data_IF_083283846164
#
_entry.id   IF_083283846164
#
_cell.length_a   1.000
_cell.length_b   1.000
_cell.length_c   1.000
_cell.angle_alpha   90.00
_cell.angle_beta   90.00
_cell.angle_gamma   90.00
#
_symmetry.space_group_name_H-M   'P 1'
#
loop_
_entity.id
_entity.type
_entity.pdbx_description
1 polymer ?
#
# COMPACT_ATOMS: atom_id res chain seq x y z
N UNK A 1 -2.08 -2.39 74.15
CA UNK A 1 -1.43 -1.21 74.57
C UNK A 1 0.35 -1.95 73.94
N UNK A 2 0.43 -2.16 72.78
CA UNK A 2 -0.60 -1.39 71.85
C UNK A 2 0.15 -0.19 71.17
N UNK A 3 0.53 0.51 70.41
CA UNK A 3 1.23 1.84 69.77
C UNK A 3 2.57 2.02 70.47
N UNK A 4 3.43 1.67 69.48
CA UNK A 4 4.76 2.77 69.46
C UNK A 4 5.60 2.00 68.11
N UNK A 5 5.37 0.47 67.70
CA UNK A 5 5.70 -0.56 66.74
C UNK A 5 5.68 -0.63 65.66
N UNK A 6 3.83 0.23 65.38
CA UNK A 6 3.20 -0.40 63.70
C UNK A 6 3.03 0.94 63.61
N UNK A 7 3.80 1.85 63.14
CA UNK A 7 3.47 2.90 62.07
C UNK A 7 4.38 3.95 61.43
N UNK A 8 5.74 2.65 60.51
CA UNK A 8 6.03 3.39 59.51
C UNK A 8 6.33 2.15 58.64
N UNK A 9 5.25 1.23 57.97
CA UNK A 9 5.04 -0.13 57.84
C UNK A 9 4.65 0.77 56.07
N UNK A 10 4.71 1.91 55.92
CA UNK A 10 4.03 2.53 54.29
C UNK A 10 4.86 3.70 54.32
N UNK A 11 5.66 3.36 53.01
CA UNK A 11 6.24 4.39 51.88
C UNK A 11 7.75 4.68 52.19
N UNK A 12 8.41 2.94 51.80
CA UNK A 12 9.46 2.24 51.32
C UNK A 12 9.66 1.31 50.59
N UNK A 13 8.81 1.43 49.48
CA UNK A 13 8.99 0.53 48.54
C UNK A 13 7.64 0.74 47.12
N UNK A 14 8.58 1.75 46.68
CA UNK A 14 7.88 2.06 45.34
C UNK A 14 9.06 2.43 44.46
N UNK A 15 10.03 1.65 44.53
CA UNK A 15 11.09 1.28 43.43
C UNK A 15 11.50 0.72 43.07
N UNK A 16 10.50 -0.50 42.55
CA UNK A 16 10.46 -1.77 41.87
C UNK A 16 9.24 -2.00 41.80
N UNK A 17 8.62 -2.74 40.33
CA UNK A 17 7.62 -2.73 39.90
C UNK A 17 6.32 -1.20 39.52
N UNK A 18 6.65 -0.68 38.80
CA UNK A 18 6.01 0.17 37.59
C UNK A 18 6.69 0.02 36.38
N UNK A 19 7.49 -0.76 35.85
CA UNK A 19 7.84 -0.71 33.95
C UNK A 19 7.65 -2.30 33.35
N UNK A 20 6.06 -2.78 33.72
CA UNK A 20 6.26 -3.70 32.97
C UNK A 20 4.77 -3.50 32.42
N UNK A 21 4.54 -2.55 31.58
CA UNK A 21 3.37 -1.42 30.45
C UNK A 21 4.24 -2.25 29.34
N UNK A 22 4.35 -3.49 28.71
CA UNK A 22 4.39 -3.41 27.42
C UNK A 22 5.28 -2.67 26.70
N UNK A 23 6.43 -3.10 26.58
CA UNK A 23 7.31 -3.00 25.27
C UNK A 23 6.36 -3.62 24.61
N UNK A 24 6.29 -2.32 23.80
CA UNK A 24 5.58 -2.74 22.45
C UNK A 24 7.08 -3.06 21.61
N UNK A 25 6.13 -4.63 21.50
CA UNK A 25 7.59 -5.31 20.35
C UNK A 25 7.01 -4.54 19.34
N UNK A 26 7.40 -3.37 18.83
CA UNK A 26 7.84 -3.06 17.14
C UNK A 26 8.93 -3.05 16.88
N UNK A 27 9.87 -3.56 16.38
CA UNK A 27 11.05 -3.83 15.15
C UNK A 27 11.27 -2.73 14.23
N UNK A 28 10.40 -1.19 14.77
CA UNK A 28 11.12 -0.16 13.77
C UNK A 28 12.67 -0.33 14.51
N UNK A 29 13.95 -1.02 13.57
CA UNK A 29 14.76 -1.00 14.42
C UNK A 29 15.64 0.66 14.03
N UNK A 30 15.53 1.15 15.42
CA UNK A 30 15.47 2.16 15.75
C UNK A 30 16.57 3.15 14.61
N UNK A 31 15.89 3.93 14.13
CA UNK A 31 16.44 4.67 12.87
C UNK A 31 17.36 5.99 13.26
N UNK A 32 18.62 5.65 12.66
CA UNK A 32 19.37 7.07 13.19
C UNK A 32 19.12 8.71 12.02
N UNK A 33 18.66 9.42 12.59
CA UNK A 33 18.93 10.65 11.87
C UNK A 33 19.86 11.21 11.82
N UNK A 34 20.55 12.30 11.41
CA UNK A 34 21.29 13.72 11.86
C UNK A 34 20.90 14.53 11.73
N UNK A 35 21.80 15.37 12.14
CA UNK A 35 21.44 16.70 12.33
C UNK A 35 22.52 17.92 11.99
N UNK A 36 22.35 18.90 10.89
CA UNK A 36 24.00 19.74 10.61
C UNK A 36 23.15 20.86 10.77
N UNK A 37 23.35 21.68 11.37
CA UNK A 37 22.77 22.53 12.25
C UNK A 37 23.92 24.16 13.27
N UNK A 38 24.22 25.24 12.90
CA UNK A 38 24.77 26.50 13.47
C UNK A 38 24.17 26.11 15.19
N UNK A 39 24.33 26.52 16.17
CA UNK A 39 24.53 26.60 17.23
C UNK A 39 22.99 27.42 17.94
N UNK A 40 22.97 28.35 16.94
CA UNK A 40 21.83 29.32 16.88
C UNK A 40 20.61 28.78 16.65
N UNK A 41 20.53 28.20 15.35
CA UNK A 41 19.67 27.43 14.65
C UNK A 41 19.25 25.46 15.63
N UNK A 42 20.30 25.34 15.62
CA UNK A 42 20.08 24.16 16.88
C UNK A 42 19.32 24.49 18.24
N UNK A 43 19.97 26.15 18.64
CA UNK A 43 19.05 26.27 20.19
C UNK A 43 17.57 26.36 20.31
N UNK A 44 17.33 26.97 18.73
CA UNK A 44 15.72 27.47 18.70
C UNK A 44 14.89 26.11 18.57
N UNK A 45 15.78 24.53 17.39
CA UNK A 45 14.86 23.57 17.04
C UNK A 45 15.17 22.55 17.94
N UNK A 46 16.40 22.46 19.15
CA UNK A 46 16.63 21.06 19.59
C UNK A 46 16.04 20.25 20.32
N UNK A 47 14.60 21.19 21.32
CA UNK A 47 13.98 20.43 22.07
C UNK A 47 12.61 20.22 21.10
N UNK A 48 12.54 20.69 20.64
CA UNK A 48 11.73 20.34 19.75
C UNK A 48 11.97 18.92 19.07
N UNK A 49 12.73 18.97 18.17
CA UNK A 49 13.62 17.92 17.62
C UNK A 49 14.02 16.53 18.71
N UNK A 50 14.19 16.53 19.64
CA UNK A 50 14.31 16.00 20.90
C UNK A 50 13.34 15.09 21.33
N UNK A 51 11.97 16.06 21.42
CA UNK A 51 11.16 15.96 21.82
C UNK A 51 9.72 14.89 21.36
N UNK A 52 10.04 14.90 19.74
CA UNK A 52 9.23 14.47 18.60
C UNK A 52 10.41 13.14 18.11
N UNK A 53 11.80 13.34 18.18
CA UNK A 53 11.99 11.85 17.65
C UNK A 53 12.20 10.67 18.16
N UNK A 54 12.05 10.73 19.44
CA UNK A 54 11.55 9.20 20.40
C UNK A 54 10.27 8.13 20.23
N UNK A 55 9.31 9.60 19.70
CA UNK A 55 7.95 9.42 19.52
C UNK A 55 7.72 8.35 18.14
N UNK A 56 8.34 8.37 17.08
CA UNK A 56 8.73 7.96 16.04
C UNK A 56 9.77 6.76 15.66
N UNK A 57 10.14 6.27 16.96
CA UNK A 57 11.20 5.36 17.04
C UNK A 57 12.73 5.98 16.54
N UNK A 58 12.79 6.99 16.51
CA UNK A 58 14.34 7.59 15.98
C UNK A 58 15.50 8.18 16.58
N UNK A 59 16.71 8.01 16.65
CA UNK A 59 17.80 8.31 17.45
C UNK A 59 18.26 9.53 16.96
N UNK A 60 18.29 10.73 17.03
CA UNK A 60 18.53 11.98 16.65
C UNK A 60 20.68 12.19 16.87
N UNK A 61 21.15 12.46 16.32
CA UNK A 61 22.10 13.01 16.09
C UNK A 61 22.71 14.19 15.58
N UNK A 62 23.22 14.94 16.41
CA UNK A 62 23.84 16.00 15.73
C UNK A 62 25.26 16.16 15.21
N UNK A 63 25.70 16.41 14.05
CA UNK A 63 27.10 16.45 13.33
C UNK A 63 27.19 17.40 13.11
N UNK A 64 28.86 17.42 12.68
CA UNK A 64 29.13 18.86 12.32
C UNK A 64 29.47 18.88 11.01
N UNK A 65 29.68 17.71 10.28
CA UNK A 65 29.88 17.81 8.63
C UNK A 65 29.09 16.14 8.13
N UNK A 66 29.23 16.11 6.88
CA UNK A 66 28.49 15.17 6.22
C UNK A 66 29.28 14.08 6.19
N UNK A 67 30.41 13.58 6.62
CA UNK A 67 31.33 12.64 5.74
C UNK A 67 30.97 11.90 8.07
N UNK A 68 30.15 12.79 8.79
CA UNK A 68 30.17 11.66 9.77
C UNK A 68 29.01 10.98 10.09
N UNK A 69 28.05 11.48 8.60
CA UNK A 69 26.55 10.52 7.95
C UNK A 69 27.03 9.71 6.90
N UNK A 70 26.74 8.51 7.28
CA UNK A 70 26.85 7.65 5.88
C UNK A 70 25.76 7.18 5.64
N UNK A 71 24.93 6.69 4.42
CA UNK A 71 23.88 6.19 3.81
C UNK A 71 22.55 6.44 5.23
N UNK A 72 22.52 7.57 5.67
CA UNK A 72 21.89 8.08 6.72
C UNK A 72 21.00 9.33 6.22
N UNK A 73 20.02 9.59 7.02
CA UNK A 73 18.87 10.58 6.36
C UNK A 73 19.50 11.78 7.50
N UNK A 74 19.76 13.08 6.95
CA UNK A 74 20.47 14.08 7.53
C UNK A 74 19.13 15.78 7.22
N UNK A 75 18.55 15.94 8.01
CA UNK A 75 18.55 17.01 8.35
C UNK A 75 19.39 18.32 8.38
N UNK A 76 19.04 19.52 7.64
CA UNK A 76 19.68 20.45 7.58
C UNK A 76 19.09 22.09 8.05
N UNK A 77 19.15 22.48 8.84
CA UNK A 77 18.66 23.71 9.58
C UNK A 77 19.07 24.77 9.23
N UNK A 78 18.68 25.93 8.45
CA UNK A 78 19.18 27.13 8.26
C UNK A 78 19.40 27.75 6.68
N UNK A 79 18.48 28.18 6.39
CA UNK A 79 18.93 29.40 4.61
C UNK A 79 20.76 29.16 4.24
N UNK A 80 20.52 29.70 3.24
CA UNK A 80 21.83 29.82 2.66
C UNK A 80 22.86 30.64 2.86
N UNK A 81 22.47 31.66 3.94
CA UNK A 81 22.81 33.42 4.59
C UNK A 81 22.94 32.52 6.06
N UNK A 82 23.17 31.46 6.78
CA UNK A 82 22.84 30.88 7.65
C UNK A 82 24.35 31.17 8.42
N UNK A 83 24.72 31.40 9.56
CA UNK A 83 26.01 32.15 9.70
C UNK A 83 26.66 30.49 10.29
N UNK A 84 27.90 30.42 9.85
CA UNK A 84 28.90 29.15 9.94
C UNK A 84 29.47 29.43 11.41
N UNK A 85 29.72 27.97 12.14
CA UNK A 85 30.12 27.65 13.42
C UNK A 85 30.81 26.58 13.37
N UNK A 86 31.53 26.34 14.17
CA UNK A 86 31.69 24.73 15.25
C UNK A 86 31.38 23.52 14.84
N UNK A 87 29.85 24.17 14.58
CA UNK A 87 28.72 22.33 14.55
C UNK A 87 28.50 22.64 13.35
N UNK A 88 28.93 23.71 12.35
CA UNK A 88 28.11 23.88 10.91
C UNK A 88 29.31 24.52 10.42
N UNK A 89 30.65 24.10 9.87
CA UNK A 89 31.72 24.93 9.93
C UNK A 89 31.70 25.39 8.32
N UNK A 90 30.70 25.05 7.41
CA UNK A 90 30.03 25.29 5.93
C UNK A 90 28.57 25.32 6.04
N UNK A 91 28.47 26.25 5.29
CA UNK A 91 26.78 26.42 5.08
C UNK A 91 26.48 25.28 4.09
N UNK A 92 25.73 24.54 4.15
CA UNK A 92 25.32 23.68 3.08
C UNK A 92 24.16 23.90 2.77
N UNK A 93 23.51 25.01 2.67
CA UNK A 93 22.28 25.56 2.43
C UNK A 93 23.08 25.80 0.56
N UNK A 94 23.74 26.84 1.38
CA UNK A 94 24.63 28.14 0.09
C UNK A 94 24.95 26.43 -0.70
N UNK A 95 25.49 25.70 -1.03
CA UNK A 95 26.05 24.54 -1.50
C UNK A 95 24.96 24.02 -2.55
N UNK A 96 23.98 23.29 -1.82
CA UNK A 96 22.58 22.27 -2.38
C UNK A 96 21.56 23.15 -2.56
N UNK A 97 21.32 24.93 -2.29
CA UNK A 97 20.38 25.11 -2.72
C UNK A 97 20.70 25.85 -4.27
N UNK A 98 19.71 25.76 -5.36
CA UNK A 98 20.02 26.67 -6.51
C UNK A 98 19.64 28.16 -6.19
N UNK A 99 20.04 29.09 -7.56
CA UNK A 99 20.04 30.49 -7.49
C UNK A 99 18.21 31.19 -6.81
N UNK A 100 17.12 30.39 -8.12
CA UNK A 100 16.30 30.68 -7.74
C UNK A 100 15.30 30.24 -6.19
N UNK A 101 15.78 29.59 -5.56
CA UNK A 101 15.73 28.81 -4.21
C UNK A 101 16.29 29.97 -3.30
N UNK A 102 17.57 30.44 -3.43
CA UNK A 102 18.09 31.42 -2.84
C UNK A 102 17.69 32.57 -2.76
N UNK A 103 17.43 33.38 -4.27
CA UNK A 103 16.94 34.29 -4.23
C UNK A 103 15.33 34.12 -3.82
N UNK A 104 14.25 33.48 -3.88
CA UNK A 104 13.10 33.51 -2.61
C UNK A 104 13.64 33.66 -1.55
N UNK A 105 14.15 32.69 -0.88
CA UNK A 105 14.67 33.39 0.23
C UNK A 105 15.09 34.35 1.19
N UNK A 106 15.81 35.41 -0.49
CA UNK A 106 15.88 36.83 -0.06
C UNK A 106 15.05 37.81 -0.16
N UNK A 107 13.97 37.52 -1.01
CA UNK A 107 13.30 38.50 -1.47
C UNK A 107 11.65 38.20 -0.98
N UNK A 108 11.38 37.04 0.01
CA UNK A 108 10.02 37.39 0.50
C UNK A 108 10.23 37.17 1.91
N UNK A 109 9.74 37.67 3.22
CA UNK A 109 9.62 37.81 4.10
C UNK A 109 9.43 36.31 4.98
N UNK A 110 8.11 35.58 4.24
CA UNK A 110 7.19 34.22 4.43
C UNK A 110 7.98 33.36 3.31
N UNK A 111 9.28 33.51 2.82
CA UNK A 111 9.34 32.12 2.21
C UNK A 111 10.16 30.78 3.05
N UNK A 112 10.13 29.85 2.53
CA UNK A 112 10.14 28.74 3.31
C UNK A 112 10.50 28.15 2.12
N UNK A 113 11.72 27.48 1.89
CA UNK A 113 12.20 26.38 0.97
C UNK A 113 12.69 25.21 2.39
N UNK A 114 12.15 23.37 1.48
CA UNK A 114 11.80 22.75 1.70
C UNK A 114 12.68 21.82 0.72
N UNK A 115 13.65 21.54 0.91
CA UNK A 115 14.39 20.35 -0.28
C UNK A 115 15.48 19.53 0.05
N UNK A 116 14.38 18.03 -0.16
CA UNK A 116 15.24 16.66 -0.08
C UNK A 116 16.20 16.53 -1.35
N UNK A 117 17.90 16.23 -1.59
CA UNK A 117 18.55 15.89 -2.40
C UNK A 117 19.13 14.81 -1.80
N UNK A 118 19.88 13.94 -2.64
CA UNK A 118 20.87 12.73 -2.75
C UNK A 118 21.82 13.31 -2.55
N UNK A 119 22.56 12.98 -1.69
CA UNK A 119 24.61 13.08 -1.94
C UNK A 119 25.66 12.34 -1.04
N UNK A 120 26.46 11.88 -1.81
CA UNK A 120 27.33 10.73 -1.03
C UNK A 120 26.43 9.72 0.01
N UNK A 121 25.50 9.21 -0.85
CA UNK A 121 24.21 8.05 -0.16
C UNK A 121 24.02 8.77 0.95
N UNK A 122 23.80 9.95 1.05
CA UNK A 122 22.85 10.60 2.34
C UNK A 122 21.90 11.18 1.23
N UNK A 123 20.60 10.95 2.33
CA UNK A 123 19.62 11.51 1.96
C UNK A 123 18.99 12.94 2.94
N UNK A 124 19.38 14.22 2.22
CA UNK A 124 20.08 15.40 3.01
C UNK A 124 18.29 16.19 2.28
N UNK A 125 17.62 16.60 3.65
CA UNK A 125 16.62 17.33 3.59
C UNK A 125 17.22 19.12 4.58
N UNK A 126 17.06 19.94 3.44
CA UNK A 126 17.20 21.03 3.78
C UNK A 126 15.62 21.68 3.91
N UNK A 127 15.67 22.47 5.29
CA UNK A 127 14.63 22.99 5.77
C UNK A 127 15.73 24.99 5.86
N UNK A 128 15.02 25.53 5.33
CA UNK A 128 15.34 27.08 5.29
C UNK A 128 14.29 28.43 5.29
N UNK A 129 13.98 29.05 5.62
CA UNK A 129 13.01 30.05 5.88
C UNK A 129 14.14 31.42 5.57
N UNK A 130 13.34 32.43 5.35
CA UNK A 130 13.65 34.05 5.05
C UNK A 130 14.83 34.07 6.57
N UNK A 131 14.43 34.32 7.50
CA UNK A 131 14.75 33.89 8.70
C UNK A 131 15.07 32.85 9.83
N UNK A 132 15.69 32.55 10.60
CA UNK A 132 15.73 31.35 11.53
C UNK A 132 14.28 31.36 12.27
N UNK A 133 13.32 32.12 12.29
CA UNK A 133 12.34 32.13 13.13
C UNK A 133 11.28 31.29 11.58
N UNK A 134 11.06 31.68 10.73
CA UNK A 134 10.42 30.90 9.57
C UNK A 134 11.20 29.93 9.47
N UNK A 135 12.60 29.28 9.12
CA UNK A 135 13.15 27.49 9.61
C UNK A 135 12.32 27.49 10.84
N UNK A 136 11.81 27.83 11.91
CA UNK A 136 11.46 27.11 13.01
C UNK A 136 10.14 26.99 13.12
N UNK A 137 9.25 27.65 12.54
CA UNK A 137 8.33 27.41 11.77
C UNK A 137 7.91 26.44 10.68
N UNK A 138 9.30 26.41 10.12
CA UNK A 138 8.62 25.15 8.70
C UNK A 138 9.16 24.13 9.34
N UNK A 139 10.26 23.32 10.68
CA UNK A 139 10.35 22.70 11.17
C UNK A 139 9.18 22.08 11.49
N UNK A 140 8.62 22.72 12.22
CA UNK A 140 7.01 22.57 13.04
C UNK A 140 6.37 22.16 12.03
N UNK A 141 5.69 22.66 11.05
CA UNK A 141 4.81 22.48 10.08
C UNK A 141 4.62 21.65 8.98
N UNK A 142 3.35 21.01 8.68
CA UNK A 142 3.15 19.95 7.54
C UNK A 142 2.97 20.73 6.12
N UNK A 143 3.42 20.22 4.92
CA UNK A 143 3.39 21.03 3.88
C UNK A 143 2.74 19.97 2.59
N UNK A 144 2.64 19.36 2.80
CA UNK A 144 2.19 17.89 1.85
C UNK A 144 0.65 17.07 2.30
N UNK A 145 0.23 18.06 3.41
CA UNK A 145 -1.09 17.29 3.96
C UNK A 145 -1.36 15.87 4.70
N UNK A 146 -0.68 15.27 4.71
CA UNK A 146 -0.50 14.49 5.77
C UNK A 146 -0.58 14.50 7.06
N UNK A 147 0.10 14.04 8.12
CA UNK A 147 -0.14 14.55 9.54
C UNK A 147 1.22 14.65 9.97
N UNK A 148 2.42 14.36 9.22
CA UNK A 148 4.04 14.21 9.97
C UNK A 148 4.36 16.06 9.66
N UNK A 149 5.06 16.20 10.44
CA UNK A 149 5.45 17.42 10.69
C UNK A 149 7.10 17.39 10.00
N UNK A 150 7.24 18.19 9.31
CA UNK A 150 8.44 18.50 8.00
C UNK A 150 9.38 17.94 8.50
N UNK A 151 9.97 18.10 9.79
CA UNK A 151 11.71 17.34 10.93
C UNK A 151 11.26 15.99 10.75
N UNK A 152 10.02 15.67 11.14
CA UNK A 152 9.67 14.25 11.32
C UNK A 152 10.34 13.32 9.54
N UNK A 153 9.42 13.86 8.78
CA UNK A 153 9.88 13.22 7.36
C UNK A 153 11.06 13.40 7.22
N UNK A 154 12.10 14.44 7.36
CA UNK A 154 13.49 14.89 6.90
C UNK A 154 14.37 13.83 7.86
N UNK A 155 13.69 13.07 9.21
CA UNK A 155 14.64 12.87 9.94
C UNK A 155 14.19 10.95 9.58
N UNK A 156 12.60 10.72 9.04
CA UNK A 156 12.33 9.46 8.53
C UNK A 156 13.22 9.01 6.93
N UNK A 157 13.28 10.17 6.38
CA UNK A 157 13.97 10.26 5.21
C UNK A 157 12.03 10.32 4.19
N UNK A 158 11.51 10.77 4.52
CA UNK A 158 10.17 11.03 3.76
C UNK A 158 10.45 12.25 3.24
N UNK A 159 9.63 12.67 2.25
CA UNK A 159 10.23 13.57 1.50
C UNK A 159 8.69 15.05 1.65
N UNK A 160 9.28 16.00 2.53
CA UNK A 160 8.08 16.73 3.12
C UNK A 160 7.39 17.72 2.26
N UNK A 161 6.81 17.29 0.79
CA UNK A 161 6.39 17.81 -0.10
C UNK A 161 5.33 16.68 -0.55
N UNK A 162 5.67 15.76 -0.72
CA UNK A 162 5.00 14.54 -0.53
C UNK A 162 4.11 13.55 -0.05
N UNK A 163 2.82 13.65 0.23
CA UNK A 163 2.71 12.54 1.75
C UNK A 163 2.09 11.46 1.54
N UNK A 164 3.05 10.82 0.36
CA UNK A 164 2.75 9.49 -0.25
C UNK A 164 4.33 9.39 -1.22
N UNK A 165 5.50 8.91 -0.42
CA UNK A 165 6.95 9.38 -0.56
C UNK A 165 7.16 8.30 -1.74
N UNK A 166 6.79 7.29 -1.13
CA UNK A 166 7.26 6.04 -2.32
C UNK A 166 5.86 5.49 -3.60
N UNK A 167 5.25 6.27 -3.58
CA UNK A 167 4.20 6.38 -4.39
C UNK A 167 3.26 5.06 -4.48
N UNK A 168 2.99 4.11 -3.26
CA UNK A 168 2.56 2.72 -3.40
C UNK A 168 1.15 2.89 -2.90
N UNK A 169 0.47 4.30 -3.01
CA UNK A 169 -0.72 5.11 -2.67
C UNK A 169 -1.34 5.13 -0.89
N UNK A 170 -0.42 4.43 -0.05
CA UNK A 170 -0.61 4.79 0.99
C UNK A 170 0.44 6.04 1.72
N UNK A 171 -0.72 7.05 2.71
CA UNK A 171 0.33 7.92 3.06
C UNK A 171 1.26 7.99 3.97
N UNK A 172 2.46 8.28 3.80
CA UNK A 172 3.59 8.21 5.37
C UNK A 172 3.15 8.32 6.15
N UNK A 173 1.61 8.92 6.80
CA UNK A 173 1.33 8.75 7.94
C UNK A 173 0.91 8.13 8.68
N UNK A 174 0.00 7.46 7.35
CA UNK A 174 -0.56 6.19 7.85
C UNK A 174 0.81 4.70 8.35
N UNK A 175 1.46 4.68 6.76
CA UNK A 175 2.47 3.78 7.27
C UNK A 175 3.37 3.92 8.44
N UNK A 176 3.74 5.16 8.76
CA UNK A 176 3.98 5.33 9.73
C UNK A 176 3.84 5.10 11.27
N UNK A 177 2.25 5.92 11.72
CA UNK A 177 1.69 5.34 12.71
C UNK A 177 0.53 4.66 12.65
N UNK A 178 0.26 4.02 11.83
CA UNK A 178 -0.73 2.67 11.77
C UNK A 178 -0.24 1.46 11.23
N UNK A 179 0.60 1.41 10.18
CA UNK A 179 0.49 0.20 9.53
C UNK A 179 1.95 -0.57 10.04
N UNK A 180 3.01 0.43 10.47
CA UNK A 180 3.97 0.02 10.59
C UNK A 180 5.43 -0.11 9.79
N UNK A 181 4.90 -0.30 8.24
CA UNK A 181 5.97 -0.09 7.32
C UNK A 181 6.82 0.72 6.68
N UNK A 182 7.47 0.41 5.92
CA UNK A 182 8.62 2.07 5.71
C UNK A 182 8.43 2.49 4.58
N UNK A 183 7.81 3.68 4.79
CA UNK A 183 7.17 4.92 3.88
C UNK A 183 8.26 5.16 3.02
N UNK A 184 9.17 4.66 2.54
CA UNK A 184 9.78 4.35 0.85
C UNK A 184 10.46 3.66 0.67
N UNK A 185 9.70 2.27 0.86
CA UNK A 185 9.56 1.35 0.45
C UNK A 185 8.28 0.79 -0.40
N UNK A 186 7.70 0.73 -1.23
CA UNK A 186 6.47 0.37 -1.83
C UNK A 186 5.90 -1.41 -1.41
N UNK A 187 6.92 -1.75 -1.24
CA UNK A 187 6.79 -3.29 -0.76
C UNK A 187 7.82 -3.26 0.60
N UNK A 188 7.26 -3.13 1.65
CA UNK A 188 8.30 -3.52 2.90
C UNK A 188 9.03 -4.74 3.23
N UNK A 189 8.36 -6.04 3.00
CA UNK A 189 9.02 -7.15 3.30
C UNK A 189 9.26 -7.34 1.92
N UNK A 190 9.49 -7.00 0.73
CA UNK A 190 9.81 -7.61 -0.29
C UNK A 190 9.70 -8.89 -0.90
N UNK A 191 8.41 -9.18 -0.46
CA UNK A 191 7.22 -10.40 -1.23
C UNK A 191 6.97 -10.19 -2.97
N UNK A 192 7.24 -9.06 -3.40
CA UNK A 192 6.69 -8.47 -4.64
C UNK A 192 4.86 -7.54 -4.63
N UNK A 193 4.32 -7.81 -3.83
CA UNK A 193 3.25 -7.24 -3.54
C UNK A 193 3.43 -5.74 -2.71
N UNK A 194 2.32 -4.45 -2.87
CA UNK A 194 3.46 -3.33 -2.13
C UNK A 194 1.74 -3.04 -0.97
N UNK A 195 2.62 -2.45 0.35
CA UNK A 195 2.03 -2.27 1.40
C UNK A 195 0.44 -2.02 1.53
N UNK A 196 0.22 -1.28 0.46
CA UNK A 196 -1.01 -0.87 0.34
C UNK A 196 -1.88 -1.99 -0.30
N UNK A 197 -1.55 -2.58 -1.32
CA UNK A 197 -2.43 -3.60 -2.19
C UNK A 197 -2.87 -4.84 -0.75
N UNK A 198 -1.78 -5.12 -0.15
CA UNK A 198 -1.74 -6.29 0.77
C UNK A 198 -2.71 -5.53 2.21
N UNK A 199 -2.72 -4.69 2.40
CA UNK A 199 -4.11 -3.80 3.52
C UNK A 199 -5.25 -3.66 2.93
N UNK A 200 -5.18 -3.08 1.67
CA UNK A 200 -6.88 -2.37 1.28
C UNK A 200 -7.22 -3.75 0.09
N UNK A 201 -6.92 -4.50 -0.20
CA UNK A 201 -7.29 -5.15 -0.95
C UNK A 201 -6.66 -6.78 -0.42
N UNK A 202 -5.97 -7.40 -0.12
CA UNK A 202 -5.51 -8.89 -0.01
C UNK A 202 -6.03 -9.16 1.47
N UNK A 203 -5.71 -8.38 2.36
CA UNK A 203 -5.86 -7.99 3.64
C UNK A 203 -4.83 -8.96 4.41
N UNK A 204 -3.73 -9.12 3.70
CA UNK A 204 -2.03 -9.32 4.60
C UNK A 204 -1.40 -8.58 5.59
N UNK A 205 -0.13 -9.27 6.29
CA UNK A 205 0.28 -8.20 6.86
C UNK A 205 2.05 -7.76 5.88
N UNK A 206 2.05 -6.47 5.66
CA UNK A 206 2.56 -6.37 4.65
C UNK A 206 3.82 -6.09 5.12
N UNK A 207 4.84 -6.61 6.55
CA UNK A 207 5.69 -6.81 7.14
C UNK A 207 5.94 -8.59 6.84
N UNK A 208 5.52 -9.23 6.46
CA UNK A 208 5.40 -10.39 6.62
C UNK A 208 5.30 -11.46 5.32
N UNK A 209 6.28 -11.51 4.63
CA UNK A 209 6.66 -11.94 3.02
C UNK A 209 5.55 -13.04 2.79
N UNK A 210 4.20 -13.41 2.34
CA UNK A 210 3.83 -14.49 1.55
C UNK A 210 4.60 -14.65 0.64
N UNK A 211 4.19 -16.00 -0.14
CA UNK A 211 4.52 -17.05 -0.94
C UNK A 211 3.73 -16.73 -2.42
N UNK A 212 3.47 -15.23 -2.92
CA UNK A 212 2.61 -15.18 -4.47
C UNK A 212 2.94 -16.32 -5.37
N UNK A 213 4.44 -16.85 -5.53
CA UNK A 213 4.56 -18.05 -6.11
C UNK A 213 4.07 -19.39 -6.11
N UNK A 214 3.30 -19.47 -4.83
CA UNK A 214 3.02 -21.09 -4.40
C UNK A 214 1.45 -20.90 -4.50
N UNK A 215 0.46 -21.57 -5.94
CA UNK A 215 -0.57 -21.91 -5.65
C UNK A 215 -1.50 -21.57 -4.62
N UNK A 216 -1.43 -22.93 -3.72
CA UNK A 216 -1.61 -22.57 -2.33
C UNK A 216 -2.19 -21.67 -1.31
N UNK A 217 -1.24 -21.19 -1.57
CA UNK A 217 -0.88 -20.01 -0.57
C UNK A 217 -1.72 -18.69 -1.10
N UNK A 218 -2.05 -18.67 -2.83
CA UNK A 218 -2.39 -17.63 -3.13
C UNK A 218 -4.16 -17.67 -3.14
N UNK A 219 -4.39 -19.14 -3.76
CA UNK A 219 -5.74 -19.68 -3.74
C UNK A 219 -6.04 -19.24 -2.02
N UNK A 220 -5.19 -19.54 -1.13
CA UNK A 220 -6.33 -18.95 0.52
C UNK A 220 -6.31 -17.67 0.83
N UNK A 221 -5.39 -16.96 0.10
CA UNK A 221 -5.46 -15.33 0.17
C UNK A 221 -6.97 -14.62 -0.83
N UNK A 222 -7.06 -15.35 -2.02
CA UNK A 222 -7.90 -15.05 -2.88
C UNK A 222 -9.29 -15.67 -2.68
N UNK A 223 -9.88 -15.24 -1.42
CA UNK A 223 -11.24 -15.74 -0.37
C UNK A 223 -12.51 -15.23 -0.96
N UNK A 224 -12.41 -13.96 -1.92
CA UNK A 224 -13.83 -12.89 -2.21
C UNK A 224 -12.99 -12.70 -3.43
N UNK A 225 -14.16 -12.54 -4.17
CA UNK A 225 -14.37 -11.42 -5.88
C UNK A 225 -13.56 -10.80 -6.05
N UNK A 226 -13.43 -9.40 -5.13
CA UNK A 226 -12.57 -8.58 -5.43
C UNK A 226 -11.37 -8.62 -5.43
N UNK A 227 -11.07 -9.57 -4.66
CA UNK A 227 -9.44 -9.96 -4.31
C UNK A 227 -8.63 -11.02 -5.39
N UNK A 228 -9.68 -11.70 -5.95
CA UNK A 228 -9.55 -12.71 -7.39
C UNK A 228 -9.21 -11.42 -8.54
N UNK A 229 -10.35 -11.00 -8.71
CA UNK A 229 -10.48 -9.96 -9.91
C UNK A 229 -8.83 -8.80 -9.90
N UNK A 230 -8.69 -8.29 -8.63
CA UNK A 230 -7.38 -7.49 -8.87
C UNK A 230 -6.09 -8.38 -8.77
N UNK A 231 -6.26 -9.95 -8.42
CA UNK A 231 -5.00 -10.43 -8.58
C UNK A 231 -4.40 -10.90 -10.00
N UNK A 232 -6.00 -11.56 -10.97
CA UNK A 232 -6.15 -11.62 -12.37
C UNK A 232 -5.52 -10.42 -13.11
N UNK A 233 -5.75 -9.37 -12.83
CA UNK A 233 -5.79 -7.99 -13.34
C UNK A 233 -3.94 -7.71 -13.04
N UNK A 234 -3.56 -8.27 -12.22
CA UNK A 234 -1.71 -7.34 -11.57
C UNK A 234 -1.17 -8.63 -12.34
N UNK A 235 -1.65 -9.74 -12.04
CA UNK A 235 -0.67 -11.05 -12.54
C UNK A 235 -0.49 -11.76 -13.51
N UNK A 236 -2.08 -11.57 -14.27
CA UNK A 236 -2.76 -12.75 -15.16
C UNK A 236 -2.37 -11.76 -16.97
N UNK A 237 -2.19 -12.04 -17.92
CA UNK A 237 -2.04 -11.65 -19.23
C UNK A 237 -3.08 -12.29 -20.16
N UNK A 238 -3.96 -11.51 -20.73
CA UNK A 238 -5.12 -12.11 -21.64
C UNK A 238 -4.32 -12.61 -22.97
N UNK A 239 -4.34 -13.96 -23.56
CA UNK A 239 -3.99 -14.46 -25.18
C UNK A 239 -4.73 -15.60 -25.06
N UNK A 240 -5.26 -15.37 -26.57
CA UNK A 240 -5.73 -16.68 -27.16
C UNK A 240 -4.93 -18.25 -27.18
N UNK A 241 -6.03 -19.06 -27.38
CA UNK A 241 -5.30 -20.48 -27.51
C UNK A 241 -4.67 -20.51 -28.94
N UNK A 242 -3.69 -21.78 -29.35
CA UNK A 242 -3.03 -22.11 -30.46
C UNK A 242 -4.44 -21.91 -31.65
N UNK A 243 -4.19 -21.47 -32.67
CA UNK A 243 -5.28 -21.57 -33.86
C UNK A 243 -6.16 -23.10 -33.84
N UNK A 244 -7.16 -22.91 -33.90
CA UNK A 244 -8.21 -24.58 -33.90
C UNK A 244 -8.18 -25.10 -32.72
N UNK A 245 -7.90 -24.76 -31.64
CA UNK A 245 -7.74 -25.38 -30.42
C UNK A 245 -8.83 -24.45 -29.52
N UNK A 246 -9.73 -25.14 -28.46
CA UNK A 246 -9.84 -24.66 -27.48
C UNK A 246 -9.77 -25.38 -25.92
N UNK A 247 -8.88 -24.69 -26.00
CA UNK A 247 -7.97 -25.42 -24.42
C UNK A 247 -8.28 -25.12 -22.97
N UNK A 248 -9.22 -25.53 -22.59
CA UNK A 248 -9.51 -25.20 -21.01
C UNK A 248 -8.82 -25.73 -19.71
N UNK A 249 -7.99 -24.94 -19.45
CA UNK A 249 -6.73 -25.06 -18.52
C UNK A 249 -7.64 -25.06 -17.00
N UNK A 250 -6.66 -25.65 -16.36
CA UNK A 250 -6.93 -26.06 -14.90
C UNK A 250 -6.51 -24.88 -13.95
N UNK A 251 -7.00 -23.97 -13.08
CA UNK A 251 -7.25 -23.09 -12.49
C UNK A 251 -4.91 -23.18 -11.80
N UNK A 252 -4.71 -24.12 -11.82
CA UNK A 252 -3.27 -24.24 -11.00
C UNK A 252 -2.87 -24.31 -12.28
N UNK A 253 -2.72 -24.64 -13.59
CA UNK A 253 -2.02 -23.96 -14.87
C UNK A 253 -1.74 -22.88 -14.97
N UNK A 254 -3.59 -22.25 -15.42
CA UNK A 254 -3.72 -20.83 -15.51
C UNK A 254 -2.86 -20.00 -14.84
N UNK A 255 -2.62 -20.33 -13.44
CA UNK A 255 -1.42 -19.43 -12.47
C UNK A 255 0.18 -19.56 -12.79
N UNK A 256 0.10 -20.81 -12.81
CA UNK A 256 1.58 -21.46 -13.19
C UNK A 256 2.15 -20.56 -14.63
N UNK A 257 0.92 -20.53 -15.58
CA UNK A 257 1.25 -19.84 -16.97
C UNK A 257 1.23 -18.26 -16.96
N UNK A 258 0.50 -17.77 -15.82
CA UNK A 258 0.22 -16.01 -15.40
C UNK A 258 -0.64 -15.85 -16.43
N UNK A 259 -1.60 -16.69 -17.11
CA UNK A 259 -2.89 -16.30 -17.78
C UNK A 259 -3.56 -16.90 -18.62
N UNK A 260 -3.90 -16.97 -19.36
CA UNK A 260 -4.72 -17.59 -20.57
C UNK A 260 -6.20 -16.67 -21.09
N UNK A 261 -6.88 -17.01 -21.96
CA UNK A 261 -8.89 -16.47 -22.74
C UNK A 261 -9.52 -16.42 -21.28
N UNK A 262 -10.70 -16.38 -21.81
CA UNK A 262 -11.86 -16.07 -20.99
C UNK A 262 -12.28 -17.29 -19.86
N UNK A 263 -12.49 -18.45 -20.37
CA UNK A 263 -12.74 -19.40 -19.48
C UNK A 263 -11.45 -19.78 -18.53
N UNK A 264 -10.29 -19.56 -18.48
CA UNK A 264 -9.16 -19.61 -17.61
C UNK A 264 -8.91 -19.17 -16.75
N UNK A 265 -9.74 -17.93 -16.77
CA UNK A 265 -9.50 -16.56 -15.61
C UNK A 265 -11.09 -17.13 -15.05
N UNK A 266 -12.20 -17.61 -15.73
CA UNK A 266 -13.55 -18.08 -15.07
C UNK A 266 -13.04 -19.68 -14.13
N UNK A 267 -12.47 -20.13 -14.72
CA UNK A 267 -12.55 -21.50 -14.42
C UNK A 267 -11.67 -21.67 -12.96
N UNK A 268 -10.14 -20.48 -13.14
CA UNK A 268 -9.62 -20.10 -12.08
C UNK A 268 -10.09 -19.33 -10.76
N UNK A 269 -11.01 -18.06 -11.23
CA UNK A 269 -11.83 -17.37 -10.34
C UNK A 269 -12.49 -18.41 -9.38
N UNK A 270 -13.40 -19.47 -10.00
CA UNK A 270 -14.56 -20.47 -9.13
C UNK A 270 -13.66 -21.30 -8.26
N UNK A 271 -12.56 -21.72 -8.84
CA UNK A 271 -11.76 -23.01 -7.96
C UNK A 271 -11.21 -21.79 -6.68
N UNK A 272 -10.95 -20.62 -6.71
CA UNK A 272 -10.23 -19.86 -5.65
C UNK A 272 -11.51 -19.75 -4.69
N UNK A 273 -12.77 -18.99 -5.51
CA UNK A 273 -14.40 -18.97 -4.74
C UNK A 273 -14.30 -20.29 -3.95
N UNK A 274 -14.46 -21.41 -4.10
CA UNK A 274 -15.04 -22.90 -4.37
C UNK A 274 -13.68 -23.44 -2.82
N UNK A 275 -12.30 -23.35 -3.41
CA UNK A 275 -11.47 -23.68 -1.90
C UNK A 275 -11.69 -22.74 -1.01
N UNK A 276 -12.20 -21.37 -0.93
CA UNK A 276 -12.93 -20.94 0.17
C UNK A 276 -14.25 -20.86 0.77
N UNK A 277 -14.80 -22.10 0.20
CA UNK A 277 -15.89 -22.65 0.80
C UNK A 277 -17.49 -22.22 -0.19
N UNK A 278 -17.25 -21.63 -0.93
CA UNK A 278 -18.66 -20.74 -1.55
C UNK A 278 -19.03 -21.97 -2.36
N UNK A 279 -20.46 -22.12 -2.69
CA UNK A 279 -20.99 -23.10 -3.35
C UNK A 279 -21.02 -23.24 -4.89
N UNK A 280 -20.80 -24.07 -5.50
CA UNK A 280 -20.88 -24.47 -6.50
C UNK A 280 -22.80 -24.57 -7.30
N UNK A 281 -23.45 -23.07 -7.30
CA UNK A 281 -24.85 -22.99 -7.44
C UNK A 281 -25.68 -21.70 -7.35
N UNK A 282 -24.87 -21.48 -8.78
CA UNK A 282 -24.94 -19.66 -9.06
C UNK A 282 -26.47 -18.79 -9.70
N UNK A 283 -27.42 -20.52 -9.35
CA UNK A 283 -28.83 -20.08 -10.28
C UNK A 283 -29.47 -19.60 -9.30
N UNK A 284 -28.94 -20.21 -7.94
CA UNK A 284 -29.91 -19.83 -6.86
C UNK A 284 -29.32 -18.70 -6.08
N UNK A 285 -30.44 -17.24 -6.78
CA UNK A 285 -29.86 -15.68 -6.18
C UNK A 285 -30.30 -15.86 -4.63
N UNK A 286 -31.19 -16.91 -3.84
CA UNK A 286 -31.43 -16.26 -2.69
C UNK A 286 -30.43 -17.14 -1.56
N UNK A 287 -29.06 -17.88 -2.51
CA UNK A 287 -28.12 -18.46 -2.08
C UNK A 287 -26.64 -17.78 -2.28
N UNK A 288 -26.51 -16.40 -1.41
CA UNK A 288 -25.33 -15.74 -1.11
C UNK A 288 -24.01 -17.08 -0.64
N UNK A 289 -23.06 -16.27 -1.68
CA UNK A 289 -21.24 -16.95 -1.99
C UNK A 289 -21.71 -18.44 -2.27
N UNK A 290 -22.57 -18.26 -3.81
CA UNK A 290 -22.68 -19.06 -4.70
C UNK A 290 -21.90 -18.61 -5.64
N UNK A 291 -21.22 -19.31 -6.50
CA UNK A 291 -21.02 -18.98 -7.83
C UNK A 291 -20.99 -20.10 -9.25
N UNK A 292 -20.46 -20.11 -10.47
CA UNK A 292 -20.38 -20.99 -11.10
C UNK A 292 -19.90 -20.18 -12.55
N UNK A 293 -18.94 -20.96 -13.49
CA UNK A 293 -18.23 -20.24 -14.49
C UNK A 293 -19.63 -20.66 -15.34
N UNK A 294 -20.13 -19.55 -16.49
CA UNK A 294 -21.24 -19.55 -17.22
C UNK A 294 -20.29 -19.14 -18.67
N UNK A 295 -20.42 -20.32 -19.36
CA UNK A 295 -20.10 -19.92 -21.02
C UNK A 295 -21.29 -19.62 -21.97
N UNK A 296 -21.15 -19.18 -23.12
CA UNK A 296 -21.86 -18.32 -23.66
C UNK A 296 -21.49 -18.49 -24.70
N UNK A 297 -22.63 -19.11 -25.71
CA UNK A 297 -22.36 -19.07 -27.20
C UNK A 297 -23.02 -18.75 -28.21
N UNK A 298 -22.53 -17.87 -28.92
CA UNK A 298 -23.07 -17.00 -30.58
C UNK A 298 -22.76 -17.54 -31.96
N UNK A 299 -24.28 -18.43 -31.96
CA UNK A 299 -24.32 -18.79 -33.88
C UNK A 299 -23.21 -20.39 -33.52
N UNK A 300 -22.91 -20.81 -32.52
CA UNK A 300 -22.24 -22.02 -32.52
C UNK A 300 -21.38 -22.19 -31.53
N UNK A 301 -20.02 -23.32 -30.95
CA UNK A 301 -19.22 -23.10 -29.99
C UNK A 301 -18.15 -22.07 -30.77
N UNK A 302 -17.86 -22.13 -31.74
CA UNK A 302 -17.04 -21.08 -32.12
C UNK A 302 -16.26 -19.47 -32.17
N UNK A 303 -17.62 -19.03 -31.73
CA UNK A 303 -17.98 -17.54 -31.43
C UNK A 303 -18.93 -17.49 -29.79
N UNK A 304 -17.69 -18.21 -28.99
CA UNK A 304 -18.22 -18.39 -27.27
C UNK A 304 -16.93 -17.44 -26.20
N UNK A 305 -18.01 -17.10 -25.59
CA UNK A 305 -17.18 -16.50 -24.23
C UNK A 305 -17.70 -16.97 -22.56
N UNK A 306 -17.24 -17.15 -21.68
CA UNK A 306 -16.96 -17.71 -20.57
C UNK A 306 -16.97 -16.54 -19.28
N UNK A 307 -17.38 -16.77 -18.86
CA UNK A 307 -17.57 -15.26 -17.47
C UNK A 307 -17.76 -16.35 -16.25
N UNK A 308 -17.27 -15.72 -14.69
CA UNK A 308 -17.39 -16.70 -13.76
C UNK A 308 -19.01 -15.25 -13.07
N UNK A 309 -19.74 -15.73 -12.77
CA UNK A 309 -20.82 -15.54 -11.96
C UNK A 309 -20.83 -15.90 -10.23
N UNK A 310 -21.25 -14.90 -9.92
CA UNK A 310 -21.59 -14.82 -8.25
C UNK A 310 -22.64 -14.44 -7.72
N UNK A 311 -23.09 -14.90 -6.39
CA UNK A 311 -24.47 -14.30 -5.94
C UNK A 311 -24.16 -13.47 -4.73
N UNK A 312 -24.50 -12.37 -4.64
CA UNK A 312 -24.28 -11.24 -3.22
C UNK A 312 -25.46 -10.45 -2.87
N UNK A 313 -26.26 -11.25 -1.78
CA UNK A 313 -27.34 -10.21 -1.56
C UNK A 313 -28.45 -10.19 -2.59
N UNK A 314 -28.83 -11.47 -2.72
CA UNK A 314 -29.91 -11.40 -3.94
C UNK A 314 -29.61 -11.56 -4.98
N UNK A 315 -28.57 -10.93 -5.38
CA UNK A 315 -28.30 -10.83 -7.16
C UNK A 315 -26.96 -11.61 -7.69
N UNK A 316 -27.29 -10.90 -9.12
CA UNK A 316 -26.15 -11.58 -9.67
C UNK A 316 -24.68 -10.32 -10.38
N UNK A 317 -23.57 -11.01 -10.05
CA UNK A 317 -22.51 -10.77 -10.41
C UNK A 317 -20.86 -10.91 -10.91
N UNK A 318 -20.43 -10.49 -11.91
CA UNK A 318 -19.50 -11.33 -12.71
C UNK A 318 -17.81 -10.92 -12.20
N UNK A 319 -17.15 -11.57 -12.65
CA UNK A 319 -15.81 -11.67 -12.74
C UNK A 319 -15.35 -11.34 -14.27
N UNK A 320 -14.59 -10.85 -14.73
CA UNK A 320 -14.54 -10.77 -16.07
C UNK A 320 -12.84 -9.88 -16.46
N UNK A 321 -12.37 -10.73 -17.39
CA UNK A 321 -10.96 -9.73 -17.42
C UNK A 321 -11.39 -8.57 -18.67
N UNK A 322 -10.77 -7.45 -18.30
CA UNK A 322 -10.44 -6.44 -19.50
C UNK A 322 -11.54 -6.07 -19.92
N UNK A 323 -12.50 -6.76 -20.54
CA UNK A 323 -13.86 -5.91 -21.51
C UNK A 323 -15.21 -5.63 -20.51
N UNK A 324 -15.41 -6.32 -19.02
CA UNK A 324 -16.48 -6.20 -18.59
C UNK A 324 -15.85 -5.40 -16.79
N UNK A 325 -15.36 -4.67 -16.27
CA UNK A 325 -15.35 -4.77 -14.98
C UNK A 325 -16.35 -5.52 -13.99
N UNK A 326 -15.32 -6.09 -12.77
CA UNK A 326 -16.48 -6.97 -12.33
C UNK A 326 -17.42 -6.30 -12.17
N UNK A 327 -18.91 -6.84 -13.00
CA UNK A 327 -20.02 -5.47 -12.64
C UNK A 327 -21.13 -6.15 -12.07
N UNK A 328 -22.24 -5.81 -11.98
CA UNK A 328 -23.35 -6.30 -11.35
C UNK A 328 -23.96 -4.91 -10.05
N UNK A 329 -24.86 -5.35 -9.74
CA UNK A 329 -25.94 -6.16 -9.38
C UNK A 329 -27.04 -6.52 -10.71
N UNK A 330 -26.98 -7.66 -11.37
CA UNK A 330 -27.78 -8.00 -12.45
C UNK A 330 -29.21 -8.87 -12.09
N UNK A 331 -30.35 -8.26 -12.06
CA UNK A 331 -31.66 -8.79 -11.96
C UNK A 331 -31.97 -9.73 -12.59
N UNK A 332 -31.42 -10.88 -13.25
CA UNK A 332 -31.05 -12.10 -13.72
C UNK A 332 -30.17 -12.31 -14.89
N UNK A 333 -29.99 -13.84 -15.09
CA UNK A 333 -28.78 -13.93 -15.87
C UNK A 333 -28.61 -13.49 -17.32
N UNK A 334 -30.13 -13.73 -18.29
CA UNK A 334 -30.68 -13.00 -19.64
C UNK A 334 -29.61 -11.96 -19.41
N UNK A 335 -29.98 -10.77 -18.54
CA UNK A 335 -29.72 -9.29 -18.84
C UNK A 335 -27.83 -9.55 -18.94
N UNK A 336 -27.53 -10.22 -17.69
CA UNK A 336 -26.02 -10.14 -18.04
C UNK A 336 -25.41 -10.54 -19.74
N UNK A 337 -26.18 -11.79 -19.63
CA UNK A 337 -25.63 -12.38 -21.19
C UNK A 337 -25.73 -11.06 -22.08
N UNK A 338 -26.94 -10.44 -22.11
CA UNK A 338 -27.25 -9.58 -23.28
C UNK A 338 -26.50 -8.46 -23.08
N UNK A 339 -25.51 -7.57 -21.88
CA UNK A 339 -24.57 -6.79 -21.69
C UNK A 339 -23.05 -7.38 -22.24
N UNK A 340 -23.08 -8.71 -21.76
CA UNK A 340 -21.83 -9.19 -22.13
C UNK A 340 -21.73 -9.32 -24.24
N UNK A 341 -22.15 -9.42 -24.25
CA UNK A 341 -22.93 -9.31 -25.99
C UNK A 341 -22.65 -7.83 -26.60
N UNK A 342 -23.28 -6.95 -25.98
CA UNK A 342 -23.42 -5.76 -26.18
C UNK A 342 -21.54 -5.18 -26.36
N UNK A 343 -21.11 -5.62 -25.04
CA UNK A 343 -19.57 -4.92 -24.64
C UNK A 343 -19.12 -5.87 -25.85
N UNK A 344 -19.03 -7.12 -26.12
CA UNK A 344 -18.15 -7.67 -26.64
C UNK A 344 -18.14 -7.14 -28.43
N UNK A 345 -19.25 -7.56 -28.66
CA UNK A 345 -19.50 -7.39 -30.21
C UNK A 345 -20.61 -6.02 -30.69
N UNK A 346 -19.92 -5.07 -30.09
CA UNK A 346 -21.74 -3.33 -30.51
C UNK A 346 -22.31 -3.98 -30.58
N UNK A 347 -23.40 -5.11 -30.08
CA UNK A 347 -24.89 -5.74 -30.13
C UNK A 347 -25.12 -6.90 -30.17
N UNK A 348 -26.45 -7.34 -29.66
CA UNK A 348 -26.43 -8.24 -28.65
C UNK A 348 -26.95 -9.52 -30.23
N UNK A 349 -26.01 -10.50 -30.78
CA UNK A 349 -26.37 -11.50 -31.56
C UNK A 349 -27.52 -11.85 -30.83
N UNK A 350 -28.65 -12.94 -31.45
CA UNK A 350 -28.76 -13.87 -31.08
C UNK A 350 -28.13 -14.92 -30.59
N UNK A 351 -27.84 -15.12 -28.57
CA UNK A 351 -27.75 -16.45 -28.34
C UNK A 351 -28.74 -17.37 -28.19
N UNK A 352 -28.65 -18.63 -28.11
CA UNK A 352 -29.31 -19.90 -27.95
C UNK A 352 -29.34 -20.32 -26.80
N UNK A 353 -28.09 -20.46 -26.12
CA UNK A 353 -28.37 -21.18 -25.06
C UNK A 353 -26.74 -20.57 -24.14
N UNK A 354 -27.20 -20.76 -23.04
CA UNK A 354 -25.75 -20.90 -22.21
C UNK A 354 -25.48 -22.28 -21.29
N UNK A 355 -24.35 -21.98 -20.79
CA UNK A 355 -23.80 -23.70 -19.83
C UNK A 355 -22.91 -23.16 -18.90
N UNK A 356 -23.44 -24.12 -18.16
CA UNK A 356 -22.18 -23.89 -16.86
C UNK A 356 -21.19 -24.91 -16.78
N UNK A 357 -19.75 -24.28 -16.24
CA UNK A 357 -18.74 -25.23 -15.75
C UNK A 357 -17.82 -25.29 -14.59
N UNK A 358 -17.69 -26.65 -13.83
CA UNK A 358 -17.43 -26.69 -12.65
C UNK A 358 -16.28 -26.39 -12.95
N UNK A 359 -15.85 -26.43 -11.18
CA UNK A 359 -14.43 -25.62 -11.49
C UNK A 359 -12.93 -26.62 -11.71
N UNK A 360 -13.03 -28.20 -12.17
CA UNK A 360 -12.93 -28.93 -13.23
C UNK A 360 -13.07 -28.78 -14.78
N UNK A 361 -13.53 -27.68 -15.28
CA UNK A 361 -13.62 -27.28 -16.58
C UNK A 361 -14.58 -28.29 -17.11
N UNK A 362 -15.27 -28.94 -16.65
CA UNK A 362 -16.07 -29.93 -17.26
C UNK A 362 -18.09 -29.29 -17.14
N UNK A 363 -18.59 -29.40 -18.16
CA UNK A 363 -19.96 -28.56 -18.87
C UNK A 363 -20.98 -30.13 -17.28
N UNK A 364 -21.52 -28.73 -16.77
CA UNK A 364 -22.26 -29.82 -15.57
C UNK A 364 -24.00 -29.29 -16.08
N UNK A 365 -24.30 -28.18 -17.04
CA UNK A 365 -25.98 -28.18 -17.16
C UNK A 365 -26.04 -27.05 -18.61
N UNK A 366 -26.63 -27.05 -19.02
CA UNK A 366 -26.94 -26.35 -20.56
C UNK A 366 -28.57 -25.66 -20.51
N UNK A 367 -28.65 -24.61 -20.63
CA UNK A 367 -29.96 -23.81 -20.54
C UNK A 367 -30.08 -23.73 -21.97
N UNK A 368 -31.08 -23.64 -22.33
CA UNK A 368 -31.66 -23.30 -23.70
C UNK A 368 -32.23 -21.50 -23.38
N UNK A 369 -31.98 -21.00 -24.02
CA UNK A 369 -33.21 -19.26 -24.59
C UNK A 369 -34.75 -19.91 -24.38
N UNK A 370 -35.23 -19.76 -23.02
CA UNK A 370 -36.82 -19.80 -23.20
C UNK A 370 -37.42 -18.11 -23.47
#
# INVERSE_FOLDING_TARGET
METFEMRRTTIILLSLLICTSSLIDNPISARIAYVISNQIDWALNSQLLSEVAPKYGIILRRVTNLSLAKNANVLILGGHLAPTDEWMPKNYAEELLNEEEKSKLESDKKAVVIKTVEKNGNRITIIAGYNRYNTSLATQSNYDWDSLPNAVEAMLGTDPRQGDTDNDTLPDDKEVLEYLTDPLSIDTDSDGESDAVEILVYETDPKKPERWQDFNTVVRILNAPKKISRYMEDHFTYYSDPEGEDIWQKARETFYRKGGDCEDYAIFALYCLRMNGWSYDAFDVLRNNSAAVMGITWYGFEEGHAVMVYVMDGRYYVIHNGLIPSEGPFPDLESLIDLIAQRLFFFSPPWEAYFFINEHGEITEIVEKG
#
